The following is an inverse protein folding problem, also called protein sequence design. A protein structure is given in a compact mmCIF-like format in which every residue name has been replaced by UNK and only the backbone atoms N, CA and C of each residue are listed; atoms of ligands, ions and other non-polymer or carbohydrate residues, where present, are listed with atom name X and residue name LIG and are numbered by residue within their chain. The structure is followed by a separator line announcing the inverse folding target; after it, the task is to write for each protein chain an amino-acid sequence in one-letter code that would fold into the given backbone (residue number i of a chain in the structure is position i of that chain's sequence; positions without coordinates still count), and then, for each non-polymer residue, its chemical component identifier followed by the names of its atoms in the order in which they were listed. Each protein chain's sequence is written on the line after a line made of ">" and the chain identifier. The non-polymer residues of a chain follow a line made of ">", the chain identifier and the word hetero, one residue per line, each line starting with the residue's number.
data_IF_655896529757
#
_entry.id   IF_655896529757
#
_cell.length_a   1.000
_cell.length_b   1.000
_cell.length_c   1.000
_cell.angle_alpha   90.00
_cell.angle_beta   90.00
_cell.angle_gamma   90.00
#
_symmetry.space_group_name_H-M   'P 1'
#
loop_
_entity.id
_entity.type
_entity.pdbx_description
1 polymer ?
#
# COMPACT_ATOMS: atom_id res chain seq x y z
N UNK A 1 -2.03 -14.99 58.39
CA UNK A 1 -0.76 -15.86 57.97
C UNK A 1 -0.95 -17.01 56.81
N UNK A 2 -1.84 -18.21 57.38
CA UNK A 2 -0.97 -19.41 56.22
C UNK A 2 -1.94 -19.28 55.11
N UNK A 3 -3.42 -18.46 54.81
CA UNK A 3 -3.96 -18.38 53.60
C UNK A 3 -3.34 -17.16 52.64
N UNK A 4 -2.42 -16.55 53.13
CA UNK A 4 -1.85 -15.10 52.43
C UNK A 4 -0.12 -15.84 51.82
N UNK A 5 0.31 -17.33 52.30
CA UNK A 5 1.31 -18.38 52.00
C UNK A 5 0.82 -19.07 50.74
N UNK A 6 -0.47 -19.20 50.52
CA UNK A 6 -1.00 -20.46 49.84
C UNK A 6 -1.38 -19.21 48.40
N UNK A 7 -2.26 -18.45 48.71
CA UNK A 7 -2.07 -17.55 47.61
C UNK A 7 -0.62 -16.99 47.03
N UNK A 8 0.27 -16.64 46.91
CA UNK A 8 1.42 -16.31 46.86
C UNK A 8 1.83 -17.84 46.66
N UNK A 9 1.78 -19.29 46.89
CA UNK A 9 2.31 -19.98 46.21
C UNK A 9 1.05 -20.54 44.83
N UNK A 10 0.46 -20.02 44.92
CA UNK A 10 -0.57 -20.17 43.47
C UNK A 10 -0.36 -19.16 42.68
N UNK A 11 0.17 -18.12 42.87
CA UNK A 11 0.51 -16.93 41.99
C UNK A 11 1.95 -16.67 41.81
N UNK A 12 2.96 -17.12 42.33
CA UNK A 12 4.07 -17.77 41.84
C UNK A 12 4.08 -18.80 40.66
N UNK A 13 3.33 -19.70 41.26
CA UNK A 13 3.16 -20.74 40.22
C UNK A 13 2.39 -20.31 38.91
N UNK A 14 1.32 -19.79 38.90
CA UNK A 14 0.86 -19.04 37.24
C UNK A 14 2.01 -18.23 36.93
N UNK A 15 3.02 -17.44 37.67
CA UNK A 15 3.98 -16.71 37.22
C UNK A 15 4.73 -17.39 36.42
N UNK A 16 5.20 -19.06 37.03
CA UNK A 16 6.61 -19.66 36.61
C UNK A 16 5.78 -20.47 35.71
N UNK A 17 4.47 -20.47 35.34
CA UNK A 17 3.43 -21.32 33.95
C UNK A 17 3.83 -20.06 33.11
N UNK A 18 3.40 -18.98 32.97
CA UNK A 18 3.42 -18.11 31.90
C UNK A 18 4.71 -17.91 31.49
N UNK A 19 6.12 -18.00 32.49
CA UNK A 19 7.75 -18.10 32.29
C UNK A 19 7.25 -19.65 31.48
N UNK A 20 7.16 -20.52 31.50
CA UNK A 20 7.60 -22.04 30.97
C UNK A 20 6.40 -21.97 29.78
N UNK A 21 5.44 -21.26 29.93
CA UNK A 21 4.76 -21.30 28.59
C UNK A 21 5.22 -20.18 27.48
N UNK A 22 6.16 -18.84 28.08
CA UNK A 22 6.85 -18.33 26.94
C UNK A 22 7.66 -19.26 26.54
N UNK A 23 8.59 -19.95 27.51
CA UNK A 23 9.86 -20.46 26.93
C UNK A 23 9.74 -21.31 26.03
N UNK A 24 8.36 -22.23 26.27
CA UNK A 24 8.00 -23.22 25.15
C UNK A 24 7.40 -22.56 23.78
N UNK A 25 7.24 -21.14 23.56
CA UNK A 25 6.27 -20.81 22.84
C UNK A 25 8.14 -19.98 21.70
N UNK A 26 9.06 -19.96 22.65
CA UNK A 26 10.31 -19.52 22.20
C UNK A 26 11.01 -20.91 21.60
N UNK A 27 10.88 -21.91 22.50
CA UNK A 27 11.56 -22.71 22.26
C UNK A 27 11.03 -23.24 20.67
N UNK A 28 9.99 -23.63 20.19
CA UNK A 28 9.46 -23.45 18.83
C UNK A 28 10.50 -22.51 17.49
N UNK A 29 11.12 -21.72 18.03
CA UNK A 29 11.95 -21.18 17.12
C UNK A 29 13.43 -21.72 17.44
N UNK A 30 14.31 -22.48 18.04
CA UNK A 30 15.62 -22.45 18.49
C UNK A 30 15.60 -23.71 17.41
N UNK A 31 14.42 -24.25 17.13
CA UNK A 31 14.87 -25.59 16.15
C UNK A 31 14.84 -25.42 14.62
N UNK A 32 14.13 -24.44 13.91
CA UNK A 32 14.28 -23.47 12.47
C UNK A 32 15.31 -23.70 11.39
N UNK A 33 16.37 -24.15 11.74
CA UNK A 33 17.64 -24.05 11.09
C UNK A 33 18.43 -24.93 11.31
N UNK A 34 17.97 -25.91 10.84
CA UNK A 34 18.75 -26.79 10.39
C UNK A 34 19.31 -26.65 9.54
N UNK A 35 21.19 -26.13 9.51
CA UNK A 35 21.32 -25.49 8.27
C UNK A 35 21.77 -26.57 7.10
N UNK A 36 20.71 -26.61 6.32
CA UNK A 36 21.27 -27.52 5.25
C UNK A 36 22.73 -27.46 4.17
N UNK A 37 22.88 -28.37 4.23
CA UNK A 37 24.33 -28.48 3.83
C UNK A 37 24.49 -28.62 2.16
N UNK A 38 24.12 -27.29 1.50
CA UNK A 38 24.39 -26.51 0.03
C UNK A 38 25.50 -27.79 -0.78
N UNK A 39 26.48 -27.77 -0.27
CA UNK A 39 28.00 -28.08 -0.77
C UNK A 39 27.87 -29.99 -1.73
N UNK A 40 26.44 -30.53 -0.78
CA UNK A 40 25.79 -32.33 -0.81
C UNK A 40 25.04 -31.89 -2.10
N UNK A 41 24.30 -30.94 -2.11
CA UNK A 41 23.09 -30.93 -3.08
C UNK A 41 23.34 -30.69 -4.69
N UNK A 42 23.18 -31.18 -5.74
CA UNK A 42 22.82 -30.88 -6.82
C UNK A 42 22.80 -29.61 -7.11
N UNK A 43 22.75 -29.09 -8.99
CA UNK A 43 22.51 -27.99 -9.33
C UNK A 43 20.42 -27.95 -9.27
N UNK A 44 19.99 -28.80 -9.72
CA UNK A 44 18.87 -29.37 -9.63
C UNK A 44 18.20 -28.70 -8.35
N UNK A 45 18.76 -29.50 -7.40
CA UNK A 45 18.28 -29.24 -5.88
C UNK A 45 18.34 -28.30 -5.69
N UNK A 46 19.31 -27.56 -5.82
CA UNK A 46 19.51 -26.37 -5.58
C UNK A 46 18.60 -24.96 -5.79
N UNK A 47 18.05 -25.62 -7.28
CA UNK A 47 17.16 -24.66 -7.95
C UNK A 47 15.89 -24.64 -7.11
N UNK A 48 15.58 -25.87 -6.86
CA UNK A 48 14.06 -26.38 -6.37
C UNK A 48 14.10 -25.94 -4.97
N UNK A 49 14.99 -25.93 -3.91
CA UNK A 49 15.32 -24.91 -3.03
C UNK A 49 15.24 -23.44 -2.98
N UNK A 50 15.62 -22.91 -3.85
CA UNK A 50 15.88 -21.61 -4.01
C UNK A 50 14.42 -21.13 -4.45
N UNK A 51 13.69 -21.83 -5.36
CA UNK A 51 12.12 -21.48 -5.62
C UNK A 51 11.32 -21.67 -3.83
N UNK A 52 11.41 -22.89 -3.68
CA UNK A 52 10.70 -23.06 -2.51
C UNK A 52 10.76 -21.85 -1.54
N UNK A 53 12.06 -21.82 -1.49
CA UNK A 53 12.27 -20.46 -0.31
C UNK A 53 11.86 -18.77 -0.47
N UNK A 54 11.62 -19.32 -2.27
CA UNK A 54 10.97 -17.95 -2.82
C UNK A 54 9.67 -17.99 -2.07
N UNK A 55 8.79 -19.03 -2.80
CA UNK A 55 7.68 -19.21 -1.89
C UNK A 55 7.43 -19.16 -0.58
N UNK A 56 7.99 -19.66 0.38
CA UNK A 56 7.67 -19.39 1.31
C UNK A 56 8.05 -17.78 1.97
N UNK A 57 9.31 -17.25 1.90
CA UNK A 57 9.45 -15.63 1.84
C UNK A 57 7.45 -15.64 1.56
N UNK A 58 7.33 -15.15 0.55
CA UNK A 58 6.26 -14.42 -0.49
C UNK A 58 4.41 -14.92 0.54
N UNK A 59 4.84 -16.60 0.97
CA UNK A 59 3.89 -16.76 2.05
C UNK A 59 3.43 -16.37 3.69
N UNK A 60 4.99 -16.39 4.04
CA UNK A 60 5.29 -15.60 5.85
C UNK A 60 4.64 -14.21 5.28
N UNK A 61 5.47 -12.88 3.95
CA UNK A 61 4.95 -11.69 4.25
C UNK A 61 3.39 -11.63 4.01
N UNK A 62 2.60 -12.37 3.03
CA UNK A 62 1.38 -12.76 2.45
C UNK A 62 0.48 -12.59 4.03
N UNK A 63 0.72 -13.75 4.85
CA UNK A 63 0.40 -13.73 6.38
C UNK A 63 0.58 -12.55 7.73
N UNK A 64 1.87 -11.73 7.16
CA UNK A 64 1.90 -11.09 7.79
C UNK A 64 1.30 -9.80 7.47
N UNK A 65 1.27 -9.26 6.27
CA UNK A 65 0.48 -8.16 5.90
C UNK A 65 -0.90 -8.47 6.19
N UNK A 66 -1.47 -9.70 6.04
CA UNK A 66 -2.47 -10.18 6.84
C UNK A 66 -2.94 -10.15 8.35
N UNK A 67 -2.02 -10.22 8.90
CA UNK A 67 -2.00 -9.84 10.42
C UNK A 67 -2.11 -8.25 10.63
N UNK A 68 -0.61 -7.38 9.93
CA UNK A 68 -0.62 -6.41 10.15
C UNK A 68 -2.46 -5.36 9.57
N UNK A 69 -3.25 -5.95 9.05
CA UNK A 69 -4.58 -5.20 8.49
C UNK A 69 -5.35 -5.60 9.60
N UNK A 70 -5.57 -6.69 10.35
CA UNK A 70 -6.48 -7.40 11.18
C UNK A 70 -6.09 -6.21 12.56
N UNK A 71 -5.00 -6.08 12.79
CA UNK A 71 -4.09 -5.37 13.88
C UNK A 71 -4.79 -3.62 13.34
N UNK A 72 -4.53 -3.88 12.15
CA UNK A 72 -5.26 -2.00 12.46
C UNK A 72 -6.57 -1.90 11.74
N UNK A 73 -7.18 -2.92 11.74
CA UNK A 73 -8.90 -2.87 11.63
C UNK A 73 -9.13 -3.21 13.05
N UNK A 74 -9.11 -3.63 13.77
CA UNK A 74 -9.20 -3.68 15.30
C UNK A 74 -8.69 -2.53 16.08
N UNK A 75 -7.72 -2.10 16.32
CA UNK A 75 -7.45 -0.86 16.35
C UNK A 75 -8.06 0.33 15.84
N UNK A 76 -8.30 0.84 14.65
CA UNK A 76 -9.26 1.58 14.61
C UNK A 76 -10.78 1.24 15.01
N UNK A 77 -10.80 -0.02 15.42
CA UNK A 77 -12.50 -0.19 15.61
C UNK A 77 -12.53 -0.14 17.41
N UNK A 78 -11.79 -0.14 17.89
CA UNK A 78 -11.34 0.53 19.65
C UNK A 78 -11.47 1.61 19.39
N UNK A 79 -11.58 2.57 18.74
CA UNK A 79 -11.81 3.69 18.57
C UNK A 79 -13.07 4.42 18.07
N UNK A 80 -13.71 3.43 17.43
CA UNK A 80 -14.98 3.59 17.20
C UNK A 80 -14.97 3.62 15.54
N UNK A 81 -13.82 3.80 14.47
CA UNK A 81 -13.50 4.26 13.27
C UNK A 81 -13.38 2.54 12.47
N UNK A 82 -13.83 2.67 11.49
CA UNK A 82 -13.65 1.60 10.31
C UNK A 82 -11.90 1.96 9.22
N UNK A 83 -11.48 1.09 9.00
CA UNK A 83 -10.13 1.03 8.41
C UNK A 83 -10.52 1.79 7.07
N UNK A 84 -11.76 1.41 6.36
CA UNK A 84 -12.24 2.14 5.17
C UNK A 84 -12.27 4.06 5.29
N UNK A 85 -13.14 3.91 6.53
CA UNK A 85 -13.03 5.70 6.47
C UNK A 85 -11.96 6.47 6.41
N UNK A 86 -11.01 5.64 7.68
CA UNK A 86 -9.37 6.09 7.42
C UNK A 86 -8.76 6.40 6.06
N UNK A 87 -9.03 5.42 5.82
CA UNK A 87 -8.35 5.48 4.31
C UNK A 87 -8.80 6.63 3.07
N UNK A 88 -10.44 6.88 3.13
CA UNK A 88 -10.76 7.93 2.41
C UNK A 88 -10.39 8.73 2.92
N UNK A 89 -10.23 9.54 4.09
CA UNK A 89 -9.56 10.46 4.47
C UNK A 89 -8.18 10.66 3.79
N UNK A 90 -7.18 10.04 3.82
CA UNK A 90 -6.15 10.03 3.81
C UNK A 90 -5.51 10.19 2.25
N UNK A 91 -6.13 9.40 1.63
CA UNK A 91 -6.15 10.09 0.12
C UNK A 91 -6.90 11.26 -0.09
N UNK A 92 -6.07 12.81 0.59
CA UNK A 92 -6.50 13.94 0.31
C UNK A 92 -7.45 14.47 -1.46
N UNK A 93 -8.05 15.58 -1.29
CA UNK A 93 -8.98 15.40 -2.00
C UNK A 93 -7.91 15.25 -3.81
N UNK A 94 -8.56 14.10 -4.46
CA UNK A 94 -7.58 14.08 -5.83
C UNK A 94 -7.72 15.32 -6.55
N UNK A 95 -7.12 16.52 -6.95
CA UNK A 95 -7.17 17.50 -7.34
C UNK A 95 -7.87 17.22 -7.95
N UNK A 96 -9.17 17.51 -8.73
CA UNK A 96 -9.48 17.63 -9.65
C UNK A 96 -8.93 18.92 -10.31
N UNK A 97 -7.96 18.99 -11.13
CA UNK A 97 -6.87 19.67 -11.73
C UNK A 97 -7.73 21.23 -11.93
N UNK A 98 -7.20 22.35 -11.69
CA UNK A 98 -8.20 23.32 -12.15
C UNK A 98 -8.38 23.29 -13.47
N UNK A 99 -9.58 23.01 -13.91
CA UNK A 99 -9.88 23.35 -15.70
C UNK A 99 -9.81 24.66 -15.95
N UNK A 100 -8.47 24.96 -16.08
CA UNK A 100 -7.86 26.65 -17.09
C UNK A 100 -9.40 26.45 -17.69
N UNK A 101 -9.93 27.97 -18.00
CA UNK A 101 -11.05 28.34 -18.96
C UNK A 101 -10.34 28.55 -20.23
N UNK A 102 -11.28 27.95 -21.29
CA UNK A 102 -10.60 27.62 -22.42
C UNK A 102 -10.41 29.57 -23.41
N UNK A 103 -9.12 29.49 -24.09
CA UNK A 103 -8.35 30.65 -24.68
C UNK A 103 -8.58 30.52 -25.52
N UNK A 104 -8.69 29.93 -26.95
CA UNK A 104 -8.84 29.96 -28.03
C UNK A 104 -10.21 28.74 -28.07
N UNK A 105 -10.78 29.43 -29.23
CA UNK A 105 -11.93 28.77 -29.50
C UNK A 105 -12.08 28.69 -31.29
N UNK A 106 -12.79 27.71 -32.01
CA UNK A 106 -12.85 27.30 -33.47
C UNK A 106 -13.26 27.93 -34.32
N UNK A 107 -13.07 28.62 -35.19
CA UNK A 107 -13.98 29.75 -36.04
C UNK A 107 -15.35 29.14 -36.32
N UNK A 108 -15.50 27.80 -36.52
CA UNK A 108 -16.38 27.08 -37.54
C UNK A 108 -17.17 25.80 -36.42
N UNK A 109 -16.74 25.76 -35.43
CA UNK A 109 -17.21 25.08 -34.45
C UNK A 109 -16.84 25.47 -33.10
N UNK A 110 -17.74 25.97 -32.53
CA UNK A 110 -17.92 26.46 -31.06
C UNK A 110 -17.52 25.51 -30.01
N UNK A 111 -17.41 24.48 -30.02
CA UNK A 111 -17.42 23.30 -29.24
C UNK A 111 -15.97 22.78 -29.26
N UNK A 112 -15.17 22.91 -29.81
CA UNK A 112 -13.59 22.53 -30.14
C UNK A 112 -13.30 24.25 -29.13
N UNK A 113 -12.30 23.79 -28.47
CA UNK A 113 -11.76 25.12 -27.53
C UNK A 113 -10.24 24.08 -27.28
N UNK A 114 -9.60 25.52 -26.81
CA UNK A 114 -8.47 24.88 -26.41
C UNK A 114 -7.81 26.09 -25.00
N UNK A 115 -7.21 24.91 -24.42
CA UNK A 115 -7.00 26.16 -23.04
C UNK A 115 -5.59 27.14 -23.08
N UNK A 116 -5.05 26.81 -24.07
CA UNK A 116 -3.68 27.42 -24.58
C UNK A 116 -2.37 26.57 -23.64
N UNK A 117 -2.61 25.16 -23.31
CA UNK A 117 -1.64 24.62 -22.13
C UNK A 117 -1.99 23.15 -22.82
N UNK A 118 -0.72 22.82 -22.83
CA UNK A 118 -0.54 21.02 -23.50
C UNK A 118 -0.44 20.93 -24.75
N UNK A 119 -1.31 19.10 -25.25
CA UNK A 119 -0.72 19.17 -26.97
C UNK A 119 -1.68 20.11 -27.86
N UNK A 120 -1.14 20.81 -28.89
CA UNK A 120 -2.22 21.66 -29.47
C UNK A 120 -2.88 21.03 -30.37
N UNK A 121 -4.04 21.05 -30.23
CA UNK A 121 -5.26 20.22 -31.04
C UNK A 121 -4.79 20.42 -33.06
N UNK A 122 -5.43 19.87 -33.90
CA UNK A 122 -5.05 20.01 -34.77
C UNK A 122 -5.79 20.83 -35.87
N UNK A 123 -6.52 21.26 -35.46
CA UNK A 123 -6.98 22.82 -36.27
C UNK A 123 -6.26 24.05 -36.45
N UNK A 124 -5.88 23.93 -35.15
CA UNK A 124 -4.89 25.22 -34.72
C UNK A 124 -3.50 25.09 -35.39
N UNK A 125 -3.35 24.17 -35.40
CA UNK A 125 -1.78 23.07 -35.98
C UNK A 125 -1.77 23.81 -37.73
N UNK A 126 -3.02 22.89 -38.30
CA UNK A 126 -3.42 23.27 -39.74
C UNK A 126 -3.52 25.06 -40.20
N UNK A 127 -4.23 25.66 -39.09
CA UNK A 127 -4.30 27.20 -39.59
C UNK A 127 -2.78 27.63 -39.37
N UNK A 128 -1.91 27.43 -38.56
CA UNK A 128 -0.86 27.84 -38.29
C UNK A 128 0.34 28.02 -40.03
N UNK A 129 -0.38 25.92 -40.25
CA UNK A 129 0.47 25.71 -41.81
C UNK A 129 -0.04 26.52 -42.23
N UNK A 130 -1.66 27.13 -42.63
CA UNK A 130 -1.95 27.63 -43.87
C UNK A 130 -2.30 29.70 -43.49
N UNK A 131 -0.53 30.19 -42.76
CA UNK A 131 -0.56 31.03 -42.18
C UNK A 131 -1.27 32.26 -41.23
N UNK A 132 -2.41 31.46 -40.92
CA UNK A 132 -3.18 32.20 -39.92
C UNK A 132 -3.24 31.99 -38.87
N UNK A 133 -2.21 33.45 -38.20
CA UNK A 133 -1.95 33.65 -36.50
C UNK A 133 -3.02 32.92 -35.32
N UNK A 134 -2.34 32.83 -34.27
CA UNK A 134 -2.66 31.96 -33.62
C UNK A 134 -3.83 33.05 -32.60
N UNK A 135 -3.68 34.26 -32.90
CA UNK A 135 -4.63 35.29 -32.16
C UNK A 135 -5.78 35.56 -32.69
N UNK A 136 -6.04 34.73 -34.01
CA UNK A 136 -7.50 34.69 -34.61
C UNK A 136 -8.40 34.42 -34.10
N UNK A 137 -8.00 33.09 -33.31
CA UNK A 137 -8.86 32.26 -32.46
C UNK A 137 -8.71 32.20 -31.22
N UNK A 138 -8.64 32.91 -31.04
CA UNK A 138 -8.87 33.85 -29.26
C UNK A 138 -9.65 34.42 -28.71
N UNK A 139 -10.57 33.98 -27.49
CA UNK A 139 -11.91 34.21 -26.95
C UNK A 139 -11.39 35.63 -26.40
N UNK A 140 -12.36 36.67 -27.28
CA UNK A 140 -11.97 38.04 -26.50
C UNK A 140 -13.17 37.91 -25.31
N UNK A 141 -13.00 38.36 -23.97
CA UNK A 141 -13.85 38.42 -22.66
C UNK A 141 -13.92 39.92 -23.43
N UNK A 142 -15.38 40.15 -22.92
CA UNK A 142 -15.79 41.71 -22.42
C UNK A 142 -16.36 41.09 -21.33
#
# INVERSE_FOLDING_TARGET
>A
MALEQAYIRILMWKIQWVRFMSRIVDFRKETAMAKIDLDKLDLKELKALRKDVENAITEYEKRKKQEALAAAQLAAKELGYSLAELLDGMNGPKGKGTINPPKYRHPENPAMTWTGRGRQPAWIKEAIEAGTGLESFLITED
#
